data_IF_473321825232
#
_entry.id   IF_473321825232
#
_cell.length_a   1.000
_cell.length_b   1.000
_cell.length_c   1.000
_cell.angle_alpha   90.00
_cell.angle_beta   90.00
_cell.angle_gamma   90.00
#
_symmetry.space_group_name_H-M   'P 1'
#
loop_
_entity.id
_entity.type
_entity.pdbx_description
1 polymer ?
#
# COMPACT_ATOMS: atom_id res chain seq x y z
N UNK A 1 9.53 1.67 -5.99
CA UNK A 1 9.95 2.82 -5.20
C UNK A 1 8.62 3.67 -5.24
N UNK A 2 7.82 3.85 -5.64
CA UNK A 2 6.86 4.80 -6.12
C UNK A 2 5.54 4.42 -5.25
N UNK A 3 5.23 3.17 -5.09
CA UNK A 3 3.95 2.70 -4.49
C UNK A 3 4.15 2.56 -3.07
N UNK A 4 5.44 2.80 -2.54
CA UNK A 4 6.12 3.10 -0.81
C UNK A 4 6.57 4.52 -0.56
N UNK A 5 6.54 5.36 -1.77
CA UNK A 5 6.98 6.51 -1.53
C UNK A 5 5.34 7.27 -0.99
N UNK A 6 4.98 7.06 -2.30
CA UNK A 6 3.18 7.15 -2.02
C UNK A 6 2.54 6.62 -0.76
N UNK A 7 2.66 6.13 -0.36
CA UNK A 7 2.25 5.59 0.91
C UNK A 7 2.58 6.09 2.19
N UNK A 8 3.99 6.30 2.07
CA UNK A 8 4.80 6.90 2.97
C UNK A 8 4.02 9.26 3.16
N UNK A 9 3.96 9.02 1.82
CA UNK A 9 3.60 10.74 1.53
C UNK A 9 1.61 10.40 2.40
N UNK A 10 1.20 9.63 2.28
CA UNK A 10 -0.26 10.14 2.41
C UNK A 10 -0.38 9.57 3.85
N UNK A 11 0.58 8.76 4.41
CA UNK A 11 0.66 8.66 6.18
C UNK A 11 1.17 9.64 6.47
N UNK A 12 2.26 10.48 6.15
CA UNK A 12 2.67 11.63 6.77
C UNK A 12 1.69 12.79 6.49
N UNK A 13 0.29 12.84 5.56
CA UNK A 13 -0.66 14.10 5.32
C UNK A 13 -1.71 13.52 6.44
N UNK A 14 -1.65 12.20 6.79
CA UNK A 14 -2.73 11.77 7.54
C UNK A 14 -2.06 12.25 8.88
N UNK A 15 -0.92 11.70 9.68
CA UNK A 15 -0.39 12.82 10.70
C UNK A 15 -0.18 13.60 10.65
N UNK A 16 -0.53 15.13 9.99
CA UNK A 16 -0.63 16.17 10.43
C UNK A 16 -1.50 16.58 9.95
N UNK A 17 -2.88 15.82 9.73
CA UNK A 17 -4.10 16.41 9.79
C UNK A 17 -5.02 15.79 11.12
N UNK A 18 -4.24 15.04 12.09
CA UNK A 18 -4.59 14.25 12.64
C UNK A 18 -5.75 13.27 12.98
N UNK A 19 -5.99 12.73 11.54
CA UNK A 19 -6.75 11.83 11.06
C UNK A 19 -7.17 10.28 11.95
N UNK A 20 -7.87 10.14 11.99
CA UNK A 20 -8.06 8.87 13.00
C UNK A 20 -7.77 7.59 12.28
N UNK A 21 -7.71 6.40 12.59
CA UNK A 21 -7.16 5.35 12.14
C UNK A 21 -8.23 5.06 11.61
N UNK A 22 -10.08 4.89 11.62
CA UNK A 22 -10.80 4.64 11.16
C UNK A 22 -11.19 5.57 10.28
N UNK A 23 -10.87 6.68 9.53
CA UNK A 23 -10.22 7.51 8.48
C UNK A 23 -9.68 7.64 7.13
N UNK A 24 -8.37 7.15 8.09
CA UNK A 24 -7.30 6.38 7.12
C UNK A 24 -7.70 5.71 5.78
N UNK A 25 -8.16 4.80 6.26
CA UNK A 25 -9.31 4.00 5.44
C UNK A 25 -9.83 4.34 3.94
N UNK A 26 -10.81 5.10 4.30
CA UNK A 26 -11.78 6.14 3.42
C UNK A 26 -11.18 7.29 2.89
N UNK A 27 -10.06 7.74 3.48
CA UNK A 27 -9.15 9.01 2.67
C UNK A 27 -8.08 7.95 2.15
N UNK A 28 -7.61 7.66 2.23
CA UNK A 28 -6.78 7.07 1.98
C UNK A 28 -7.12 6.05 0.03
N UNK A 29 -8.23 5.39 0.57
CA UNK A 29 -9.17 5.18 -0.47
C UNK A 29 -9.51 5.57 -1.71
N UNK A 30 -9.87 7.42 -1.16
CA UNK A 30 -10.54 8.34 -1.68
C UNK A 30 -9.10 9.25 -2.92
N UNK A 31 -7.93 9.30 -2.19
CA UNK A 31 -6.94 9.54 -3.04
C UNK A 31 -6.38 8.73 -3.97
N UNK A 32 -6.77 7.37 -4.25
CA UNK A 32 -6.35 6.62 -5.70
C UNK A 32 -7.05 7.30 -6.25
N UNK A 33 -5.98 6.88 -7.74
CA UNK A 33 -6.40 7.75 -8.83
C UNK A 33 -6.80 6.30 -10.02
N UNK A 34 -7.53 6.10 -10.75
CA UNK A 34 -8.30 5.59 -12.26
C UNK A 34 -7.94 3.99 -11.79
N UNK A 35 -6.87 2.98 -12.04
CA UNK A 35 -6.55 1.94 -12.24
C UNK A 35 -6.58 1.38 -10.40
N UNK A 36 -6.04 2.67 -9.44
CA UNK A 36 -5.94 1.98 -8.54
C UNK A 36 -6.99 2.06 -7.44
N UNK A 37 -8.12 3.71 -7.78
CA UNK A 37 -9.36 3.00 -7.02
C UNK A 37 -10.23 2.26 -7.56
N UNK A 38 -10.43 1.70 -8.96
CA UNK A 38 -11.02 0.63 -9.40
C UNK A 38 -10.33 -0.63 -8.69
N UNK A 39 -9.36 -0.82 -8.73
CA UNK A 39 -8.99 -2.24 -8.03
C UNK A 39 -9.10 -2.41 -6.83
N UNK A 40 -9.04 -0.93 -5.96
CA UNK A 40 -9.36 -1.10 -4.56
C UNK A 40 -10.67 -1.40 -4.32
N UNK A 41 -11.93 -0.83 -4.74
CA UNK A 41 -13.40 -0.98 -4.85
C UNK A 41 -13.29 -2.69 -4.98
N UNK A 42 -13.05 -3.30 -6.03
CA UNK A 42 -13.09 -4.56 -6.54
C UNK A 42 -12.45 -5.59 -5.10
N UNK A 43 -11.38 -4.98 -4.69
CA UNK A 43 -10.22 -6.08 -3.35
C UNK A 43 -11.39 -5.48 -1.94
N UNK A 44 -11.80 -4.47 -1.95
CA UNK A 44 -12.72 -3.94 -0.93
C UNK A 44 -13.97 -5.05 -0.45
N UNK A 45 -14.98 -5.07 -1.85
CA UNK A 45 -15.79 -6.34 -1.79
C UNK A 45 -15.57 -7.57 -1.16
N UNK A 46 -14.18 -7.86 -1.66
CA UNK A 46 -13.46 -9.20 -1.25
C UNK A 46 -13.15 -9.69 0.28
N UNK A 47 -12.21 -8.62 0.29
CA UNK A 47 -11.74 -8.55 2.08
C UNK A 47 -12.78 -7.85 3.05
N UNK A 48 -13.91 -7.31 2.55
CA UNK A 48 -14.74 -6.92 3.71
C UNK A 48 -16.24 -7.65 3.78
N UNK A 49 -15.87 -9.04 2.85
CA UNK A 49 -16.71 -10.30 3.01
C UNK A 49 -17.02 -10.78 4.43
N UNK A 50 -18.37 -10.62 4.73
CA UNK A 50 -18.86 -11.39 6.55
C UNK A 50 -18.75 -9.83 7.40
N UNK A 51 -18.93 -8.52 7.15
CA UNK A 51 -19.11 -7.65 7.80
C UNK A 51 -17.35 -6.98 8.11
N UNK A 52 -16.35 -7.92 7.72
CA UNK A 52 -15.31 -7.38 8.60
C UNK A 52 -14.61 -6.15 8.37
N UNK A 53 -14.39 -5.08 9.48
CA UNK A 53 -13.83 -4.20 9.05
C UNK A 53 -12.81 -4.05 8.69
N UNK A 54 -12.47 -2.98 7.44
CA UNK A 54 -11.19 -3.02 6.65
C UNK A 54 -9.83 -1.97 7.61
N UNK A 55 -9.10 -2.34 8.11
CA UNK A 55 -8.56 -1.84 8.75
C UNK A 55 -6.95 -0.90 8.11
N UNK A 56 -6.57 0.43 8.45
CA UNK A 56 -5.76 1.10 7.29
C UNK A 56 -4.69 -0.25 7.06
N UNK A 57 -4.01 -0.58 8.09
CA UNK A 57 -2.74 -1.77 7.65
C UNK A 57 -3.30 -3.02 7.36
N UNK A 58 -4.68 -3.09 7.06
CA UNK A 58 -5.06 -4.22 5.93
C UNK A 58 -5.27 -3.62 4.56
N UNK A 59 -5.46 -2.29 4.49
CA UNK A 59 -5.17 -1.51 3.26
C UNK A 59 -3.69 -1.73 2.55
N UNK A 60 -2.95 -0.91 3.79
CA UNK A 60 -1.40 -0.95 3.17
C UNK A 60 -1.10 -2.39 2.81
N UNK A 61 -1.51 -3.49 3.43
CA UNK A 61 -0.90 -4.82 3.12
C UNK A 61 -1.27 -5.15 1.52
N UNK A 62 -2.61 -5.19 1.30
CA UNK A 62 -2.96 -5.59 0.06
C UNK A 62 -2.64 -4.19 -1.23
N UNK A 63 -2.58 -3.41 -0.76
CA UNK A 63 -2.01 -1.86 -1.48
C UNK A 63 -0.74 -2.50 -2.32
N UNK A 64 0.68 -2.46 -1.27
CA UNK A 64 1.72 -3.34 -1.07
C UNK A 64 1.48 -4.17 -1.63
N UNK A 65 1.45 -5.31 -1.74
CA UNK A 65 1.22 -6.32 -2.24
C UNK A 65 0.28 -6.56 -4.19
N UNK A 66 -0.33 -5.73 -4.56
CA UNK A 66 -0.63 -5.55 -5.68
C UNK A 66 0.35 -4.35 -6.26
N UNK A 67 1.16 -2.91 -5.53
CA UNK A 67 2.01 -2.58 -6.21
C UNK A 67 3.36 -2.42 -6.13
N UNK A 68 3.45 -3.14 -4.92
CA UNK A 68 4.83 -3.53 -4.50
C UNK A 68 4.84 -5.03 -4.77
N UNK A 69 4.62 -6.31 -5.25
CA UNK A 69 5.16 -7.31 -5.47
C UNK A 69 5.99 -7.68 -5.11
N UNK A 70 6.18 -8.85 -4.29
CA UNK A 70 7.39 -9.54 -3.36
C UNK A 70 8.93 -9.90 -4.64
N UNK A 71 8.26 -10.70 -6.01
CA UNK A 71 9.35 -10.32 -6.88
C UNK A 71 10.04 -8.84 -7.32
N UNK A 72 9.81 -7.65 -7.33
CA UNK A 72 10.65 -6.51 -6.93
C UNK A 72 11.30 -6.44 -6.12
N UNK A 73 11.01 -6.84 -4.32
CA UNK A 73 11.71 -7.04 -3.66
C UNK A 73 12.92 -7.83 -3.37
N UNK A 74 12.33 -9.28 -3.87
CA UNK A 74 13.31 -10.60 -3.99
C UNK A 74 14.55 -9.99 -5.28
N UNK A 75 13.97 -9.00 -5.89
CA UNK A 75 15.37 -8.77 -7.58
C UNK A 75 16.47 -7.99 -6.40
N UNK A 76 15.57 -6.82 -6.15
CA UNK A 76 16.76 -5.87 -4.88
C UNK A 76 17.44 -6.18 -4.00
N UNK A 77 16.99 -8.40 -3.41
CA UNK A 77 18.00 -8.37 -2.43
C UNK A 77 18.63 -8.94 -3.48
N UNK A 78 18.39 -9.74 -4.40
CA UNK A 78 19.57 -10.48 -5.59
C UNK A 78 20.31 -9.39 -5.95
N UNK A 79 20.06 -8.84 -6.37
CA UNK A 79 21.12 -7.31 -6.79
C UNK A 79 21.79 -6.73 -5.71
N UNK A 80 21.60 -6.91 -4.55
CA UNK A 80 22.26 -6.32 -3.33
C UNK A 80 23.09 -7.67 -2.87
N UNK A 81 22.85 -8.90 -3.05
CA UNK A 81 23.37 -9.98 -2.85
C UNK A 81 24.68 -9.76 -3.93
N UNK A 82 24.60 -9.62 -5.35
CA UNK A 82 25.25 -9.54 -6.75
C UNK A 82 26.58 -8.49 -6.61
N UNK A 83 25.72 -7.04 -5.83
CA UNK A 83 26.96 -6.09 -5.59
C UNK A 83 27.95 -6.07 -4.86
N UNK A 84 27.98 -7.15 -3.84
CA UNK A 84 28.99 -7.33 -2.95
C UNK A 84 30.31 -8.30 -3.65
N UNK A 85 30.38 -8.17 -4.92
CA UNK A 85 31.59 -8.81 -5.70
C UNK A 85 31.86 -7.52 -6.94
N UNK A 86 32.22 -6.63 -6.53
CA UNK A 86 33.12 -5.95 -7.36
C UNK A 86 34.66 -5.52 -6.69
N UNK A 87 35.67 -6.00 -7.02
CA UNK A 87 37.05 -5.89 -6.76
C UNK A 87 37.28 -4.55 -6.44
#
# INVERSE_FOLDING_TARGET
EGAVNWLEEVEIIFEAMGCSEENMTTLGAYVLRDEANHWWKNSKQRIGAGGVVITWEMFKREFLMKYFPADVRNRKVVEFMELKQGN
#
